data_IF_006466325163
#
_entry.id   IF_006466325163
#
_cell.length_a   1.000
_cell.length_b   1.000
_cell.length_c   1.000
_cell.angle_alpha   90.00
_cell.angle_beta   90.00
_cell.angle_gamma   90.00
#
_symmetry.space_group_name_H-M   'P 1'
#
loop_
_entity.id
_entity.type
_entity.pdbx_description
1 polymer ?
#
# COMPACT_ATOMS: atom_id res chain seq x y z
N UNK A 1 18.73 -6.02 -16.29
CA UNK A 1 17.91 -5.64 -17.65
C UNK A 1 16.74 -4.76 -16.94
N UNK A 2 16.01 -3.87 -17.87
CA UNK A 2 15.22 -3.21 -17.44
C UNK A 2 14.12 -3.58 -17.72
N UNK A 3 13.10 -3.45 -17.10
CA UNK A 3 11.69 -3.78 -17.68
C UNK A 3 10.67 -2.38 -18.47
N UNK A 4 9.99 -2.64 -18.59
CA UNK A 4 9.43 -1.47 -19.47
C UNK A 4 7.63 -1.42 -19.13
N UNK A 5 6.44 -0.51 -19.03
CA UNK A 5 5.32 -0.42 -19.48
C UNK A 5 5.17 -1.41 -17.37
N UNK A 6 5.85 -1.28 -16.33
CA UNK A 6 5.24 -2.16 -14.85
C UNK A 6 4.17 -1.91 -14.71
N UNK A 7 3.79 -2.60 -14.21
CA UNK A 7 2.26 -2.37 -13.87
C UNK A 7 1.75 -3.42 -12.15
N UNK A 8 1.59 -3.41 -10.92
CA UNK A 8 0.74 -3.56 -10.36
C UNK A 8 0.05 -3.20 -9.63
N UNK A 9 -1.01 -4.18 -8.72
CA UNK A 9 -1.63 -3.03 -7.70
C UNK A 9 -0.98 -3.66 -6.15
N UNK A 10 -1.23 -2.56 -5.04
CA UNK A 10 -0.93 -3.11 -3.39
C UNK A 10 -2.34 -2.86 -3.13
N UNK A 11 -2.35 -3.81 -2.18
CA UNK A 11 -4.13 -4.10 -1.91
C UNK A 11 -3.62 -4.52 -0.48
N UNK A 12 -5.04 -4.08 0.47
CA UNK A 12 -5.17 -5.00 1.65
C UNK A 12 -4.07 -3.33 2.66
N UNK A 13 -4.31 -2.21 1.88
CA UNK A 13 -3.98 -0.82 2.75
C UNK A 13 -4.69 -0.85 3.87
N UNK A 14 -4.95 -0.77 5.18
CA UNK A 14 -6.10 -0.87 6.09
C UNK A 14 -5.73 0.05 7.11
N UNK A 15 -6.73 0.74 8.00
CA UNK A 15 -6.75 1.42 9.05
C UNK A 15 -7.09 1.08 10.29
N UNK A 16 -7.28 0.04 11.13
CA UNK A 16 -7.71 -0.23 12.23
C UNK A 16 -7.63 0.39 13.10
N UNK A 17 -8.07 2.15 13.94
CA UNK A 17 -7.84 2.53 14.74
C UNK A 17 -8.81 3.16 15.77
N UNK A 18 -9.49 2.54 16.73
CA UNK A 18 -10.57 2.99 17.26
C UNK A 18 -9.90 3.66 18.33
N UNK A 19 -10.67 4.92 18.55
CA UNK A 19 -10.29 5.30 20.05
C UNK A 19 -11.25 5.41 21.06
N UNK A 20 -12.26 4.00 20.81
CA UNK A 20 -13.14 4.08 22.16
C UNK A 20 -13.00 3.17 22.96
N UNK A 21 -13.64 3.26 24.49
CA UNK A 21 -12.56 2.25 25.40
C UNK A 21 -12.98 0.69 24.56
N UNK A 22 -13.68 0.25 23.71
CA UNK A 22 -14.09 -1.54 23.50
C UNK A 22 -13.29 -1.01 21.82
N UNK A 23 -12.44 -0.03 21.48
CA UNK A 23 -11.88 -0.08 20.12
C UNK A 23 -10.84 -0.69 19.90
N UNK A 24 -10.73 -1.07 18.77
CA UNK A 24 -9.40 -1.82 18.38
C UNK A 24 -8.37 -0.83 17.85
N UNK A 25 -7.68 -0.37 18.01
CA UNK A 25 -5.85 0.35 17.96
C UNK A 25 -5.43 -0.56 17.51
N UNK A 26 -5.12 -1.52 16.44
CA UNK A 26 -4.11 -2.37 15.62
C UNK A 26 -3.26 -1.80 14.91
N UNK A 27 -3.67 -1.40 14.13
CA UNK A 27 -2.61 -1.23 12.87
C UNK A 27 -3.22 0.38 12.29
N UNK A 28 -2.76 0.81 11.50
CA UNK A 28 -2.58 1.81 10.56
C UNK A 28 -1.58 1.57 9.16
N UNK A 29 -1.53 0.65 8.27
CA UNK A 29 -0.66 0.37 7.35
C UNK A 29 -0.42 2.06 6.36
N UNK A 30 1.05 2.10 6.59
CA UNK A 30 1.26 3.04 5.31
C UNK A 30 2.37 2.75 4.51
N UNK A 31 2.12 2.72 2.88
CA UNK A 31 2.49 2.26 1.89
C UNK A 31 3.73 3.18 1.10
N UNK A 32 5.30 3.10 1.30
CA UNK A 32 6.10 4.30 0.44
C UNK A 32 6.44 3.61 -1.11
N UNK A 33 6.28 4.08 -1.67
CA UNK A 33 6.92 3.17 -2.82
C UNK A 33 8.35 4.56 -3.56
N UNK A 34 9.39 3.95 -3.55
CA UNK A 34 10.89 4.69 -3.61
C UNK A 34 11.62 3.70 -4.72
N UNK A 35 11.57 5.02 -5.82
CA UNK A 35 12.41 4.54 -6.83
C UNK A 35 13.27 5.60 -7.83
N UNK A 36 14.17 5.33 -8.52
CA UNK A 36 14.76 5.94 -9.40
C UNK A 36 13.74 6.62 -10.79
N UNK A 37 13.34 5.72 -11.09
CA UNK A 37 12.94 5.69 -12.22
C UNK A 37 11.32 6.32 -12.16
N UNK A 38 10.03 7.09 -12.91
CA UNK A 38 9.53 7.93 -12.74
C UNK A 38 8.21 6.86 -12.57
N UNK A 39 7.20 7.07 -11.48
CA UNK A 39 5.94 6.08 -11.70
C UNK A 39 4.64 6.81 -11.61
N UNK A 40 3.52 6.37 -11.93
CA UNK A 40 2.30 7.27 -11.38
C UNK A 40 1.46 5.94 -10.64
N UNK A 41 0.80 6.31 -9.72
CA UNK A 41 0.24 6.01 -8.57
C UNK A 41 -1.34 6.18 -8.62
N UNK A 42 -2.35 5.77 -8.31
CA UNK A 42 -3.80 6.02 -8.42
C UNK A 42 -4.38 5.15 -7.64
N UNK A 43 -5.37 5.42 -6.85
CA UNK A 43 -5.74 5.10 -6.06
C UNK A 43 -7.54 4.49 -7.61
N UNK A 44 -7.84 3.40 -7.13
CA UNK A 44 -9.25 2.82 -8.26
C UNK A 44 -10.10 3.53 -7.70
N UNK A 45 -10.94 3.83 -8.42
CA UNK A 45 -12.97 4.15 -8.22
C UNK A 45 -13.00 3.31 -6.96
N UNK A 46 -13.79 3.77 -5.67
CA UNK A 46 -13.75 3.33 -4.82
C UNK A 46 -13.02 3.23 -3.55
N UNK A 47 -11.56 3.52 -3.98
CA UNK A 47 -10.51 3.40 -3.35
C UNK A 47 -10.89 4.67 -2.17
N UNK A 48 -10.13 4.36 -0.56
CA UNK A 48 -10.53 5.36 0.08
C UNK A 48 -8.68 5.91 0.59
N UNK A 49 -7.74 4.97 0.04
CA UNK A 49 -6.49 5.26 0.01
C UNK A 49 -6.10 6.50 -0.21
N UNK A 50 -5.36 7.42 0.61
CA UNK A 50 -4.93 8.91 0.45
C UNK A 50 -3.35 9.03 0.99
N UNK A 51 -2.95 10.00 0.72
CA UNK A 51 -1.30 10.32 0.69
C UNK A 51 -0.64 10.12 -0.36
N UNK A 52 0.65 10.22 -0.60
CA UNK A 52 1.71 10.57 -2.06
C UNK A 52 2.53 9.61 -2.12
N UNK A 53 2.40 8.51 -1.31
CA UNK A 53 3.37 7.64 -1.07
C UNK A 53 5.30 7.65 -0.83
N UNK A 54 5.20 8.41 -0.08
CA UNK A 54 6.63 9.53 0.46
C UNK A 54 6.84 9.00 1.73
N UNK A 55 7.78 9.01 2.25
CA UNK A 55 7.72 8.48 3.94
C UNK A 55 7.44 9.97 4.60
N UNK A 56 6.73 11.08 4.36
CA UNK A 56 6.35 12.17 5.30
C UNK A 56 4.98 11.87 4.59
N UNK A 57 4.49 11.20 3.96
CA UNK A 57 3.17 10.95 3.01
C UNK A 57 2.79 9.61 2.60
N UNK A 58 2.73 8.54 3.54
CA UNK A 58 2.78 7.46 2.95
C UNK A 58 1.33 7.01 2.25
N UNK A 59 1.22 6.14 1.43
CA UNK A 59 -0.42 5.67 0.97
C UNK A 59 -1.08 5.42 2.37
N UNK A 60 -2.32 5.39 2.90
CA UNK A 60 -2.73 5.02 3.66
C UNK A 60 -4.14 5.11 3.69
N UNK A 61 -5.06 4.16 3.98
CA UNK A 61 -6.84 4.44 4.51
C UNK A 61 -6.50 5.40 5.11
N UNK A 62 -7.94 6.57 4.41
CA UNK A 62 -8.62 7.66 4.87
C UNK A 62 -9.62 7.26 5.97
N UNK A 63 -10.24 5.89 5.98
CA UNK A 63 -11.30 5.44 6.54
C UNK A 63 -10.51 4.19 7.60
N UNK A 64 -11.10 4.06 8.88
CA UNK A 64 -11.32 2.99 10.07
C UNK A 64 -12.14 2.22 9.72
N UNK A 65 -11.32 0.83 9.71
CA UNK A 65 -11.91 -0.46 9.30
C UNK A 65 -10.47 -1.30 8.66
N UNK A 66 -11.53 -2.70 8.90
CA UNK A 66 -10.52 -3.71 7.97
C UNK A 66 -11.03 -3.92 6.70
N UNK A 67 -10.73 -3.46 5.32
CA UNK A 67 -11.14 -3.47 4.44
C UNK A 67 -10.98 -5.47 3.91
N UNK A 68 -11.70 -5.92 2.71
CA UNK A 68 -11.61 -6.75 2.07
C UNK A 68 -10.09 -6.90 1.13
N UNK A 69 -9.53 -7.63 0.75
CA UNK A 69 -8.16 -7.52 0.55
C UNK A 69 -8.54 -7.46 -1.13
N UNK A 70 -9.64 -8.00 -1.66
CA UNK A 70 -9.95 -8.33 -3.10
C UNK A 70 -10.89 -6.40 -3.69
N UNK A 71 -11.26 -5.96 -2.60
CA UNK A 71 -12.24 -4.86 -2.31
C UNK A 71 -11.12 -3.67 -3.11
N UNK A 72 -11.83 -2.41 -3.97
CA UNK A 72 -10.66 -1.55 -3.92
C UNK A 72 -10.46 -0.29 -2.71
N UNK A 73 -11.81 -0.70 -1.62
CA UNK A 73 -10.64 0.16 -0.55
C UNK A 73 -9.67 0.45 0.28
N UNK A 74 -9.02 -0.32 -0.23
CA UNK A 74 -7.48 0.05 0.19
C UNK A 74 -6.25 -0.53 -0.65
N UNK A 75 -6.80 -0.18 -1.97
CA UNK A 75 -5.83 0.07 -3.31
C UNK A 75 -5.68 0.65 -3.77
N UNK A 76 -4.09 0.44 -3.93
CA UNK A 76 -3.46 1.80 -4.72
C UNK A 76 -2.83 0.67 -6.28
N UNK A 77 -3.05 1.40 -6.95
CA UNK A 77 -2.25 0.91 -8.60
C UNK A 77 -1.01 1.64 -8.71
N UNK A 78 -0.17 1.26 -9.24
CA UNK A 78 1.01 1.33 -9.53
C UNK A 78 1.68 1.81 -11.02
N UNK A 79 1.93 2.52 -11.53
CA UNK A 79 2.80 1.92 -13.44
C UNK A 79 3.78 3.31 -13.30
N UNK A 80 5.22 1.86 -14.20
CA UNK A 80 6.18 3.08 -14.61
C UNK A 80 6.46 2.39 -16.06
N UNK A 81 6.05 3.51 -16.43
CA UNK A 81 5.73 3.40 -18.01
C UNK A 81 7.01 3.38 -18.52
N UNK A 82 8.40 3.94 -18.18
CA UNK A 82 9.29 3.96 -18.40
C UNK A 82 10.08 2.86 -17.85
N UNK A 83 11.71 2.62 -18.81
CA UNK A 83 12.65 1.46 -17.92
C UNK A 83 12.67 1.52 -16.31
N UNK A 84 12.04 0.30 -15.24
CA UNK A 84 12.60 0.36 -14.51
C UNK A 84 13.64 -1.20 -14.28
N UNK A 85 14.70 -0.78 -13.45
CA UNK A 85 15.91 -1.97 -12.97
C UNK A 85 15.45 -1.82 -11.29
N UNK A 86 15.00 -1.21 -10.77
CA UNK A 86 14.63 -1.46 -9.11
C UNK A 86 13.53 -0.56 -8.55
N UNK A 87 13.18 -0.87 -7.83
CA UNK A 87 12.27 -0.43 -6.56
C UNK A 87 12.09 -0.95 -5.76
N UNK A 88 11.47 -0.13 -5.15
CA UNK A 88 11.00 -0.46 -3.03
C UNK A 88 9.87 -0.22 -2.61
N UNK A 89 9.45 -1.03 -2.14
CA UNK A 89 8.24 -0.92 -1.68
C UNK A 89 8.47 -1.13 -0.65
N UNK A 90 8.21 0.17 0.94
CA UNK A 90 8.55 -0.38 2.10
C UNK A 90 6.98 0.21 3.21
N UNK A 91 6.72 -1.25 3.77
CA UNK A 91 5.47 -1.04 4.71
C UNK A 91 6.07 -0.44 6.19
N UNK A 92 4.73 0.18 6.57
CA UNK A 92 5.10 0.87 7.73
C UNK A 92 3.91 0.92 8.46
N UNK A 93 3.90 -0.03 9.58
CA UNK A 93 2.80 0.55 10.82
C UNK A 93 2.90 1.95 11.52
N UNK A 94 2.31 2.31 10.99
CA UNK A 94 2.22 3.95 11.17
C UNK A 94 1.45 3.83 12.36
N UNK A 95 0.88 3.53 12.96
CA UNK A 95 0.32 3.29 14.18
C UNK A 95 -0.22 2.09 15.14
N UNK A 96 0.68 1.50 15.90
CA UNK A 96 0.36 0.46 16.89
C UNK A 96 0.64 0.84 18.35
N UNK A 97 -0.34 -0.13 19.11
CA UNK A 97 -0.32 0.37 20.72
C UNK A 97 0.31 -1.15 21.14
N UNK A 98 1.72 -1.21 21.47
CA UNK A 98 2.18 -2.40 22.56
C UNK A 98 1.54 -2.99 23.43
N UNK A 99 0.69 -3.76 23.79
CA UNK A 99 -0.05 -3.67 25.45
C UNK A 99 -1.45 -2.75 26.00
N UNK A 100 -2.08 -3.20 25.51
CA UNK A 100 -3.28 -2.19 25.92
C UNK A 100 -4.47 -3.00 25.72
N UNK A 101 -5.13 -3.20 24.87
CA UNK A 101 -6.26 -3.91 24.57
C UNK A 101 -5.79 -5.93 24.46
N UNK A 102 -6.62 -6.88 24.57
CA UNK A 102 -7.28 -8.12 24.64
C UNK A 102 -7.61 -8.29 23.07
N UNK A 103 -7.70 -7.22 22.14
CA UNK A 103 -8.32 -7.67 20.86
C UNK A 103 -7.12 -6.49 19.91
N UNK A 104 -6.16 -6.57 20.62
CA UNK A 104 -5.04 -6.23 19.58
C UNK A 104 -3.89 -7.25 18.83
N UNK A 105 -4.24 -8.27 17.67
CA UNK A 105 -3.65 -9.04 17.32
C UNK A 105 -2.36 -8.64 16.59
N UNK A 106 -2.21 -7.27 16.17
CA UNK A 106 -1.11 -6.64 15.34
C UNK A 106 -0.92 -7.40 14.00
N UNK A 107 -2.04 -8.51 13.18
CA UNK A 107 -1.80 -8.70 11.97
C UNK A 107 -1.67 -7.82 11.07
N UNK A 108 -0.47 -7.92 9.96
CA UNK A 108 -0.35 -6.99 9.22
C UNK A 108 0.08 -7.30 7.90
N UNK A 109 -1.00 -7.22 6.79
CA UNK A 109 -0.18 -7.83 5.48
C UNK A 109 -0.49 -6.71 4.31
N UNK A 110 0.05 -6.93 3.54
CA UNK A 110 -0.16 -5.32 1.99
C UNK A 110 0.44 -6.93 1.39
N UNK A 111 -0.34 -6.85 0.11
CA UNK A 111 -0.35 -8.07 -1.31
C UNK A 111 0.22 -7.03 -2.01
N UNK A 112 0.84 -7.49 -3.13
CA UNK A 112 1.55 -7.35 -3.95
C UNK A 112 0.71 -7.89 -5.14
N UNK A 113 0.13 -7.92 -6.40
CA UNK A 113 -0.65 -7.96 -7.35
C UNK A 113 -1.07 -7.72 -8.38
N UNK A 114 -1.25 -8.31 -9.52
CA UNK A 114 -1.67 -8.01 -11.00
C UNK A 114 -0.30 -7.71 -11.35
N UNK A 115 0.85 -8.14 -11.46
CA UNK A 115 2.00 -7.98 -11.77
C UNK A 115 2.42 -8.28 -13.02
N UNK A 116 2.48 -7.13 -13.76
CA UNK A 116 2.94 -7.58 -15.35
C UNK A 116 3.75 -6.15 -15.89
N UNK A 117 4.88 -6.90 -16.60
CA UNK A 117 5.61 -5.89 -17.19
C UNK A 117 5.95 -6.30 -18.76
N UNK A 118 6.62 -5.85 -19.61
CA UNK A 118 7.26 -6.16 -20.96
C UNK A 118 8.40 -6.03 -20.81
N UNK A 119 8.83 -7.43 -21.17
CA UNK A 119 10.30 -7.65 -21.54
C UNK A 119 10.63 -7.05 -22.68
N UNK A 120 12.13 -5.84 -22.84
CA UNK A 120 12.06 -5.99 -24.41
C UNK A 120 13.61 -6.42 -25.20
N UNK A 121 13.40 -7.16 -25.38
CA UNK A 121 14.67 -7.60 -26.11
C UNK A 121 15.19 -6.95 -27.11
N UNK A 122 16.77 -7.61 -26.97
CA UNK A 122 17.91 -6.47 -27.91
C UNK A 122 17.81 -7.82 -28.48
N UNK A 123 17.68 -6.73 -29.98
CA UNK A 123 17.52 -6.64 -31.59
C UNK A 123 18.72 -6.64 -31.81
#
# INVERSE_FOLDING_TARGET
>A
MPLYDLRFAITDIDSAWSTSWFGTRDFVDGIVLESASSFVAEPPAGSSVTGDGTMPSPWRNANDGGIDENAPGGEMRVRFPGPVTSFTIRYLNTGYLLGGSPNTNNDQAVFVTGFTFERRGLC
#
